data_IF_929326622678
#
_entry.id   IF_929326622678
#
_cell.length_a   1.000
_cell.length_b   1.000
_cell.length_c   1.000
_cell.angle_alpha   90.00
_cell.angle_beta   90.00
_cell.angle_gamma   90.00
#
_symmetry.space_group_name_H-M   'P 1'
#
loop_
_entity.id
_entity.type
_entity.pdbx_description
1 polymer ?
#
# COMPACT_ATOMS: atom_id res chain seq x y z
N UNK A 1 -13.98 -4.81 32.89
CA UNK A 1 -13.27 -5.88 31.86
C UNK A 1 -13.57 -5.31 30.12
N UNK A 2 -12.78 -4.67 29.84
CA UNK A 2 -11.45 -4.32 29.48
C UNK A 2 -11.90 -2.73 29.06
N UNK A 3 -10.79 -2.26 28.76
CA UNK A 3 -10.64 -0.89 28.63
C UNK A 3 -10.67 -0.72 26.66
N UNK A 4 -12.27 -0.36 26.51
CA UNK A 4 -12.21 -0.16 24.60
C UNK A 4 -11.22 1.43 24.48
N UNK A 5 -10.27 1.65 24.72
CA UNK A 5 -9.63 2.40 24.11
C UNK A 5 -8.94 2.60 22.33
N UNK A 6 -10.07 2.86 21.66
CA UNK A 6 -10.13 2.65 19.94
C UNK A 6 -8.53 3.58 19.98
N UNK A 7 -7.18 3.39 20.47
CA UNK A 7 -5.74 4.31 20.30
C UNK A 7 -5.94 4.51 18.70
N UNK A 8 -6.72 5.74 17.97
CA UNK A 8 -6.41 6.50 17.20
C UNK A 8 -4.75 6.93 16.87
N UNK A 9 -4.69 6.03 16.06
CA UNK A 9 -2.89 6.76 15.68
C UNK A 9 -2.71 8.36 15.69
N UNK A 10 -2.40 9.14 16.32
CA UNK A 10 -2.30 10.21 16.30
C UNK A 10 -2.20 11.19 14.69
N UNK A 11 -3.20 11.81 14.73
CA UNK A 11 -3.57 12.13 13.15
C UNK A 11 -2.42 13.54 12.71
N UNK A 12 -2.36 14.07 13.68
CA UNK A 12 -1.14 14.71 13.87
C UNK A 12 0.90 14.23 13.07
N UNK A 13 0.49 12.91 13.77
CA UNK A 13 1.82 12.68 12.89
C UNK A 13 1.79 11.68 11.88
N UNK A 14 0.53 11.53 11.27
CA UNK A 14 0.66 11.20 9.93
C UNK A 14 0.55 12.71 8.85
N UNK A 15 0.01 13.74 9.19
CA UNK A 15 0.05 14.73 8.76
C UNK A 15 1.65 15.62 8.79
N UNK A 16 2.50 14.96 9.71
CA UNK A 16 3.76 15.71 9.78
C UNK A 16 5.04 14.74 8.67
N UNK A 17 4.44 13.50 8.64
CA UNK A 17 4.94 12.33 7.84
C UNK A 17 4.51 12.42 6.32
N UNK A 18 3.31 12.28 6.03
CA UNK A 18 2.93 13.62 4.15
C UNK A 18 3.88 14.30 4.16
N UNK A 19 3.68 15.34 5.08
CA UNK A 19 4.52 16.68 4.60
C UNK A 19 5.88 16.61 4.33
N UNK A 20 6.83 15.59 5.70
CA UNK A 20 8.07 15.79 5.70
C UNK A 20 8.79 14.92 4.56
N UNK A 21 7.95 13.90 4.63
CA UNK A 21 8.37 12.50 3.52
C UNK A 21 8.20 12.42 1.99
N UNK A 22 6.88 12.85 1.90
CA UNK A 22 6.29 12.97 0.32
C UNK A 22 5.70 14.36 -0.05
N UNK A 23 6.12 15.34 0.93
CA UNK A 23 6.06 16.69 0.51
C UNK A 23 4.03 17.07 0.20
N UNK A 24 3.20 16.23 0.71
CA UNK A 24 1.66 16.23 0.80
C UNK A 24 1.15 17.12 1.92
N UNK A 25 0.90 17.93 1.17
CA UNK A 25 -0.61 18.92 2.22
C UNK A 25 -1.40 18.38 3.13
N UNK A 26 -1.46 17.72 4.12
CA UNK A 26 -2.93 16.47 4.17
C UNK A 26 -3.69 17.53 4.54
N UNK A 27 -5.10 17.44 3.90
CA UNK A 27 -6.24 18.38 4.16
C UNK A 27 -7.02 17.53 5.01
N UNK A 28 -7.42 15.92 4.79
CA UNK A 28 -8.33 15.09 5.20
C UNK A 28 -7.45 13.77 5.28
N UNK A 29 -8.02 13.01 6.71
CA UNK A 29 -8.00 11.86 6.83
C UNK A 29 -8.89 11.06 7.09
N UNK A 30 -9.40 9.80 6.36
CA UNK A 30 -10.17 9.45 6.87
C UNK A 30 -10.10 8.00 7.22
N UNK A 31 -9.88 7.08 8.50
CA UNK A 31 -9.57 5.90 8.37
C UNK A 31 -10.60 4.88 7.61
N UNK A 32 -10.19 4.01 6.96
CA UNK A 32 -10.68 2.70 6.05
C UNK A 32 -10.85 1.74 6.78
N UNK A 33 -11.87 0.49 6.84
CA UNK A 33 -12.17 -0.73 7.21
C UNK A 33 -10.95 -1.62 7.40
N UNK A 34 -9.98 -1.50 7.42
CA UNK A 34 -8.92 -2.39 7.80
C UNK A 34 -8.58 -3.79 7.63
N UNK A 35 -8.27 -4.31 6.47
CA UNK A 35 -7.93 -6.00 6.37
C UNK A 35 -6.48 -6.34 7.67
N UNK A 36 -7.09 -6.38 8.98
CA UNK A 36 -6.15 -7.39 9.76
C UNK A 36 -5.11 -6.74 10.19
N UNK A 37 -3.81 -6.39 9.32
CA UNK A 37 -2.45 -6.35 9.49
C UNK A 37 -2.17 -4.92 9.93
N UNK A 38 -2.40 -3.82 9.07
CA UNK A 38 -2.87 -2.53 8.96
C UNK A 38 -3.29 -1.52 9.34
N UNK A 39 -3.07 -0.25 10.14
CA UNK A 39 -4.12 0.62 10.42
C UNK A 39 -4.37 1.31 8.45
N UNK A 40 -5.45 1.79 8.47
CA UNK A 40 -5.77 1.89 7.11
C UNK A 40 -6.38 3.35 6.49
N UNK A 41 -5.40 4.07 5.86
CA UNK A 41 -5.97 5.92 6.09
C UNK A 41 -6.61 6.08 4.22
N UNK A 42 -7.41 6.75 3.95
CA UNK A 42 -7.59 7.65 2.99
C UNK A 42 -7.58 8.76 3.29
N UNK A 43 -6.18 9.76 2.45
CA UNK A 43 -5.99 10.59 2.84
C UNK A 43 -5.93 11.72 1.40
N UNK A 44 -6.06 12.94 1.76
CA UNK A 44 -6.35 13.97 0.50
C UNK A 44 -5.83 15.11 0.64
N UNK A 45 -5.54 15.92 -0.29
CA UNK A 45 -4.24 16.75 -0.29
C UNK A 45 -5.58 18.05 -1.17
N UNK A 46 -6.73 17.89 -1.45
CA UNK A 46 -7.72 18.42 -2.52
C UNK A 46 -7.74 18.53 -3.90
N UNK A 47 -5.97 17.95 -4.60
CA UNK A 47 -6.17 17.76 -5.45
C UNK A 47 -6.15 16.20 -5.88
N UNK A 48 -5.50 15.19 -5.20
CA UNK A 48 -5.82 13.87 -4.99
C UNK A 48 -5.85 12.98 -3.91
N UNK A 49 -6.11 11.72 -3.98
CA UNK A 49 -6.73 10.97 -2.91
C UNK A 49 -5.49 9.99 -2.68
N UNK A 50 -4.98 9.34 -1.65
CA UNK A 50 -4.27 8.20 -1.47
C UNK A 50 -4.46 7.45 -0.69
N UNK A 51 -3.78 6.03 -0.54
CA UNK A 51 -4.10 5.33 0.65
C UNK A 51 -3.07 4.78 1.18
N UNK A 52 -3.09 5.53 2.71
CA UNK A 52 -1.51 5.46 3.53
C UNK A 52 -2.07 3.79 4.51
N UNK A 53 -0.82 3.27 4.56
CA UNK A 53 -1.03 1.97 5.02
C UNK A 53 -0.16 2.01 6.52
N UNK A 54 -0.59 2.48 7.46
CA UNK A 54 0.44 2.03 8.80
C UNK A 54 0.58 1.37 9.70
N UNK A 55 1.66 0.11 9.70
CA UNK A 55 2.37 -0.86 10.64
C UNK A 55 2.75 -0.28 12.05
N UNK A 56 1.91 -0.63 12.83
CA UNK A 56 2.05 -0.15 13.99
C UNK A 56 3.38 -1.04 14.89
N UNK A 57 4.53 0.16 15.06
CA UNK A 57 5.67 -1.00 15.39
C UNK A 57 5.59 -2.34 16.88
N UNK A 58 4.63 -2.02 17.70
CA UNK A 58 4.39 -2.49 18.75
C UNK A 58 3.34 -4.05 18.52
N UNK A 59 3.15 -3.83 17.01
CA UNK A 59 2.10 -4.92 16.84
C UNK A 59 2.98 -6.24 16.43
N UNK A 60 2.80 -7.37 17.34
CA UNK A 60 3.48 -8.85 16.95
C UNK A 60 3.30 -8.83 15.53
N UNK A 61 2.73 -8.48 14.38
CA UNK A 61 2.66 -9.02 13.19
C UNK A 61 3.83 -8.27 12.10
N UNK A 62 3.48 -7.65 12.89
CA UNK A 62 4.38 -5.97 12.24
C UNK A 62 5.78 -6.12 11.83
N UNK A 63 6.75 -7.06 12.23
CA UNK A 63 8.26 -7.27 11.79
C UNK A 63 7.81 -8.70 10.99
N UNK A 64 6.87 -9.71 10.95
CA UNK A 64 6.74 -10.31 9.78
C UNK A 64 6.45 -9.74 8.83
N UNK A 65 5.63 -8.76 8.67
CA UNK A 65 4.64 -8.44 7.21
C UNK A 65 5.55 -7.25 7.16
N UNK A 66 6.32 -6.54 7.24
CA UNK A 66 6.93 -5.95 6.72
C UNK A 66 8.66 -6.35 6.25
N UNK A 67 9.07 -7.61 6.86
CA UNK A 67 10.65 -7.26 6.75
C UNK A 67 10.67 -7.67 4.97
N UNK A 68 9.47 -8.21 4.43
CA UNK A 68 9.56 -8.61 2.66
C UNK A 68 9.08 -7.19 1.89
N UNK A 69 9.02 -6.08 2.67
CA UNK A 69 8.58 -4.72 1.88
C UNK A 69 9.91 -4.52 0.94
N UNK A 70 10.90 -4.22 1.02
CA UNK A 70 12.23 -4.08 0.54
C UNK A 70 12.54 -5.26 -0.91
N UNK A 71 11.61 -6.27 -0.80
CA UNK A 71 11.60 -7.17 -1.91
C UNK A 71 10.65 -6.96 -2.67
N UNK A 72 9.34 -7.37 -2.22
CA UNK A 72 8.28 -7.45 -3.07
C UNK A 72 7.83 -5.83 -3.57
N UNK A 73 8.11 -4.64 -3.00
CA UNK A 73 8.15 -3.68 -3.42
C UNK A 73 8.91 -3.19 -5.18
N UNK A 74 10.17 -3.78 -5.33
CA UNK A 74 10.68 -3.74 -6.33
C UNK A 74 10.36 -4.96 -7.29
N UNK A 75 9.10 -5.38 -6.85
CA UNK A 75 8.88 -6.78 -8.04
C UNK A 75 7.73 -5.72 -8.29
N UNK A 76 6.50 -5.53 -7.77
CA UNK A 76 5.15 -4.70 -8.20
C UNK A 76 5.60 -3.15 -8.84
N UNK A 77 6.70 -2.52 -8.86
CA UNK A 77 6.91 -1.30 -9.34
C UNK A 77 7.86 -1.81 -10.87
N UNK A 78 8.53 -3.15 -10.71
CA UNK A 78 9.01 -3.99 -12.21
C UNK A 78 7.61 -4.23 -12.80
N UNK A 79 6.55 -4.77 -12.15
CA UNK A 79 5.70 -5.71 -13.14
C UNK A 79 4.81 -4.37 -13.43
N UNK A 80 4.38 -3.23 -13.15
CA UNK A 80 4.11 -1.85 -13.18
C UNK A 80 4.77 -1.64 -14.37
N UNK A 81 5.72 -1.69 -14.79
CA UNK A 81 6.61 -0.90 -15.85
C UNK A 81 6.81 -1.66 -17.06
N UNK A 82 7.09 -2.79 -16.88
CA UNK A 82 7.56 -4.22 -17.96
C UNK A 82 6.65 -5.10 -18.30
N UNK A 83 5.53 -5.10 -17.94
CA UNK A 83 4.32 -5.87 -18.38
C UNK A 83 3.11 -5.29 -18.96
N UNK A 84 2.14 -6.12 -18.68
CA UNK A 84 0.84 -5.70 -19.37
C UNK A 84 -0.17 -5.26 -18.08
N UNK A 85 0.37 -5.52 -17.24
CA UNK A 85 -0.05 -5.48 -15.92
C UNK A 85 0.23 -3.86 -15.34
N UNK A 86 0.41 -2.95 -16.15
CA UNK A 86 0.53 -1.39 -15.74
C UNK A 86 -0.72 -0.99 -15.79
N UNK A 87 -0.85 -0.08 -14.49
CA UNK A 87 -2.00 0.70 -13.87
C UNK A 87 -2.92 -0.99 -13.43
N UNK A 88 -2.86 -2.04 -13.37
CA UNK A 88 -3.09 -3.09 -13.10
C UNK A 88 -2.93 -4.02 -11.48
N UNK A 89 -1.86 -2.54 -11.08
CA UNK A 89 -1.05 -3.18 -9.82
C UNK A 89 -0.37 -2.54 -8.79
N UNK A 90 -0.82 -2.41 -7.61
CA UNK A 90 -0.71 -1.07 -6.49
C UNK A 90 0.73 -0.40 -6.80
N UNK A 91 1.63 0.24 -6.73
CA UNK A 91 2.62 0.51 -6.90
C UNK A 91 2.59 2.06 -5.44
N UNK A 92 3.63 2.01 -4.96
CA UNK A 92 3.88 2.98 -3.61
C UNK A 92 4.20 4.52 -4.37
N UNK A 93 4.04 5.38 -3.67
CA UNK A 93 4.28 6.88 -3.74
C UNK A 93 5.53 6.97 -3.83
N UNK A 94 7.03 7.19 -3.90
CA UNK A 94 7.98 7.52 -3.66
C UNK A 94 8.15 8.48 -2.46
N UNK A 95 8.87 8.33 -0.95
CA UNK A 95 9.19 9.26 -0.53
C UNK A 95 10.50 10.21 -1.54
N UNK A 96 10.36 11.38 -1.18
CA UNK A 96 11.67 12.54 -1.53
C UNK A 96 12.88 12.37 -1.57
N UNK A 97 13.27 11.16 -0.75
CA UNK A 97 14.20 10.42 -0.73
C UNK A 97 14.50 9.21 -1.81
N UNK A 98 13.36 8.78 -2.27
CA UNK A 98 13.43 8.06 -3.68
C UNK A 98 12.96 6.44 -2.40
N UNK A 99 13.03 6.72 -1.14
CA UNK A 99 12.78 5.11 -0.64
C UNK A 99 10.80 4.88 -0.75
N UNK A 100 10.48 3.38 -0.78
CA UNK A 100 8.80 3.20 -0.58
C UNK A 100 8.40 2.91 0.51
N UNK A 101 9.06 3.14 1.78
CA UNK A 101 8.25 3.17 2.77
C UNK A 101 9.63 4.41 3.45
N UNK A 102 9.04 5.02 4.47
CA UNK A 102 9.51 5.81 5.82
C UNK A 102 9.00 5.29 7.03
N UNK A 103 9.69 5.47 7.99
CA UNK A 103 8.89 5.29 9.55
C UNK A 103 9.16 6.27 10.47
N UNK A 104 8.42 6.20 11.47
CA UNK A 104 8.45 7.02 12.84
C UNK A 104 8.63 6.00 13.67
N UNK A 105 8.97 6.44 15.15
CA UNK A 105 8.75 5.51 16.43
C UNK A 105 7.45 4.34 16.88
N UNK A 106 6.68 4.84 16.06
CA UNK A 106 5.48 4.33 15.95
C UNK A 106 5.12 3.78 15.28
N UNK A 107 5.55 3.62 13.74
CA UNK A 107 4.62 3.07 12.42
C UNK A 107 5.83 3.16 11.57
N UNK A 108 5.60 2.05 10.93
CA UNK A 108 6.24 2.10 9.35
C UNK A 108 4.84 2.10 8.22
N UNK A 109 5.67 3.28 6.92
CA UNK A 109 4.21 3.63 6.11
C UNK A 109 4.85 3.60 4.65
N UNK A 110 3.67 2.94 4.29
CA UNK A 110 3.53 3.04 2.89
C UNK A 110 2.32 3.64 2.53
N UNK A 111 2.80 4.80 1.22
CA UNK A 111 1.85 5.69 0.56
C UNK A 111 1.71 4.84 -0.72
N UNK A 112 0.40 5.10 -1.32
CA UNK A 112 -0.24 4.66 -2.67
C UNK A 112 -1.17 5.72 -2.83
N UNK A 113 -1.44 5.65 -4.55
CA UNK A 113 -2.61 6.33 -4.91
C UNK A 113 -3.76 5.78 -4.73
N UNK A 114 -4.97 6.38 -4.21
CA UNK A 114 -5.90 5.84 -4.05
C UNK A 114 -6.97 5.55 -5.13
N UNK A 115 -7.22 3.84 -5.19
CA UNK A 115 -7.97 3.46 -6.39
C UNK A 115 -9.50 3.56 -5.94
N UNK A 116 -10.24 4.41 -6.39
CA UNK A 116 -11.74 4.70 -6.59
C UNK A 116 -12.24 3.64 -7.28
N UNK A 117 -12.92 2.89 -6.55
CA UNK A 117 -13.85 1.83 -6.33
C UNK A 117 -14.26 1.07 -5.23
N UNK A 118 -14.60 -0.07 -5.30
CA UNK A 118 -15.60 -1.01 -4.54
C UNK A 118 -14.62 -2.52 -4.34
N UNK A 119 -14.57 -3.07 -3.09
CA UNK A 119 -14.38 -4.27 -3.30
C UNK A 119 -15.27 -5.08 -3.30
N UNK A 120 -15.41 -6.01 -4.81
CA UNK A 120 -15.99 -6.69 -4.75
C UNK A 120 -16.88 -7.84 -4.04
N UNK A 121 -16.05 -8.39 -3.09
CA UNK A 121 -16.30 -9.03 -1.88
C UNK A 121 -16.93 -10.17 -1.94
N UNK A 122 -18.03 -10.06 -1.45
CA UNK A 122 -19.33 -11.84 -1.94
C UNK A 122 -19.67 -11.89 -3.00
N UNK A 123 -19.92 -10.72 -3.99
CA UNK A 123 -20.86 -10.50 -5.17
C UNK A 123 -19.85 -11.03 -6.51
N UNK A 124 -20.70 -11.92 -7.23
CA UNK A 124 -20.40 -12.71 -8.65
C UNK A 124 -19.59 -11.21 -9.47
N UNK A 125 -18.68 -11.99 -9.60
CA UNK A 125 -17.94 -11.21 -10.82
C UNK A 125 -18.38 -11.74 -12.52
N UNK A 126 -18.67 -10.59 -13.35
CA UNK A 126 -18.71 -10.87 -14.40
C UNK A 126 -18.38 -11.64 -15.40
N UNK A 127 -18.85 -11.94 -16.50
CA UNK A 127 -18.02 -12.59 -17.82
C UNK A 127 -16.71 -11.51 -17.85
N UNK A 128 -17.08 -10.43 -17.99
CA UNK A 128 -15.62 -9.54 -18.72
C UNK A 128 -14.65 -9.71 -17.38
N UNK A 129 -14.93 -9.74 -16.13
CA UNK A 129 -14.20 -9.16 -14.57
C UNK A 129 -13.69 -10.58 -14.80
N UNK A 130 -14.21 -12.02 -14.96
CA UNK A 130 -13.74 -13.02 -15.12
C UNK A 130 -12.68 -13.09 -16.07
N UNK A 131 -12.72 -12.86 -17.29
CA UNK A 131 -11.68 -12.42 -18.72
C UNK A 131 -11.21 -11.45 -17.85
N UNK A 132 -10.63 -10.62 -17.16
CA UNK A 132 -9.47 -9.87 -16.75
C UNK A 132 -8.83 -9.94 -16.02
N UNK A 133 -9.52 -10.89 -14.90
CA UNK A 133 -8.92 -11.28 -14.03
C UNK A 133 -8.06 -13.05 -14.49
N UNK A 134 -8.38 -13.03 -15.03
CA UNK A 134 -7.69 -14.36 -15.65
C UNK A 134 -6.24 -14.04 -16.80
N UNK A 135 -6.50 -12.67 -17.43
CA UNK A 135 -5.54 -12.38 -18.23
C UNK A 135 -5.07 -11.59 -17.10
N UNK A 136 -4.64 -11.42 -15.77
CA UNK A 136 -4.68 -10.55 -14.89
C UNK A 136 -3.24 -11.75 -14.30
N UNK A 137 -3.94 -12.80 -14.27
CA UNK A 137 -2.70 -14.03 -13.94
C UNK A 137 -2.52 -14.78 -14.72
N UNK A 138 -2.48 -15.02 -15.95
CA UNK A 138 -2.08 -15.45 -16.86
C UNK A 138 -1.00 -14.56 -17.01
N UNK A 139 -0.72 -12.95 -17.08
CA UNK A 139 0.65 -12.15 -17.13
C UNK A 139 1.13 -11.97 -15.99
N UNK A 140 0.80 -12.21 -14.93
CA UNK A 140 1.73 -12.63 -13.63
C UNK A 140 2.57 -14.09 -13.57
N UNK A 141 1.84 -15.54 -14.33
CA UNK A 141 2.72 -16.87 -14.48
C UNK A 141 3.54 -16.51 -15.66
N UNK A 142 3.61 -15.50 -16.39
CA UNK A 142 4.38 -15.83 -17.75
C UNK A 142 5.50 -14.85 -17.08
N UNK A 143 6.10 -14.93 -16.27
CA UNK A 143 7.01 -14.56 -15.42
C UNK A 143 8.01 -15.41 -14.89
N UNK A 144 9.05 -16.03 -14.85
CA UNK A 144 9.60 -16.47 -13.69
C UNK A 144 10.53 -15.20 -13.02
N UNK A 145 11.08 -16.39 -11.80
CA UNK A 145 11.95 -15.87 -10.57
C UNK A 145 13.33 -15.36 -11.71
N UNK A 146 13.93 -15.55 -12.73
CA UNK A 146 14.92 -14.89 -13.38
C UNK A 146 15.15 -13.88 -14.09
N UNK A 147 13.90 -13.31 -14.02
CA UNK A 147 13.36 -12.19 -15.32
C UNK A 147 13.12 -10.78 -14.34
N UNK A 148 12.42 -11.55 -13.29
CA UNK A 148 12.08 -10.36 -12.22
C UNK A 148 13.22 -10.07 -10.90
N UNK A 149 13.65 -8.83 -10.62
CA UNK A 149 14.24 -8.69 -9.52
C UNK A 149 14.20 -8.76 -8.48
N UNK A 150 14.75 -10.07 -7.99
CA UNK A 150 14.35 -10.72 -6.77
C UNK A 150 15.42 -10.60 -5.68
N UNK A 151 16.78 -10.33 -6.89
CA UNK A 151 18.08 -10.32 -5.74
C UNK A 151 18.68 -9.55 -6.31
N UNK A 152 18.24 -8.11 -6.36
CA UNK A 152 18.85 -7.06 -7.08
C UNK A 152 19.03 -5.83 -6.17
N UNK A 153 18.35 -6.01 -5.07
CA UNK A 153 18.98 -4.84 -4.13
C UNK A 153 19.43 -5.46 -2.89
N UNK A 154 20.74 -6.01 -3.04
CA UNK A 154 22.12 -5.82 -2.30
C UNK A 154 23.07 -6.41 -2.43
#
# INVERSE_FOLDING_TARGET
MGPNSNKMYPMKKIINILKTEYGINCLSIISQKSGWSASAYKVSDRVKNYFLKAYEINRASTPKLTSMIDIYVPITIWLNQNTKLSDKIPVPVVTKNGNYKCQDNHAIYLLYEYIDGETIGDDELSDEQVAQLSDIIAELHSFSSTQIPCDSLK
#
